data_IF_630800374098
#
_entry.id   IF_630800374098
#
_cell.length_a   1.000
_cell.length_b   1.000
_cell.length_c   1.000
_cell.angle_alpha   90.00
_cell.angle_beta   90.00
_cell.angle_gamma   90.00
#
_symmetry.space_group_name_H-M   'P 1'
#
loop_
_entity.id
_entity.type
_entity.pdbx_description
1 polymer ?
#
# COMPACT_ATOMS: atom_id res chain seq x y z
N UNK A 1 4.57 -11.38 -2.55
CA UNK A 1 3.57 -10.51 -2.13
C UNK A 1 4.14 -8.97 -3.07
N UNK A 2 3.23 -8.33 -3.89
CA UNK A 2 3.23 -6.94 -4.18
C UNK A 2 3.18 -5.78 -3.56
N UNK A 3 2.54 -6.47 -2.39
CA UNK A 3 2.82 -4.94 -1.27
C UNK A 3 3.65 -5.39 -0.01
N UNK A 4 4.88 -5.10 0.15
CA UNK A 4 5.56 -5.59 1.08
C UNK A 4 5.68 -4.06 2.17
N UNK A 5 4.31 -4.40 3.06
CA UNK A 5 4.11 -3.84 4.20
C UNK A 5 3.15 -4.30 4.59
N UNK A 6 3.07 -3.91 6.33
CA UNK A 6 1.70 -3.99 7.04
C UNK A 6 0.84 -3.03 7.62
N UNK A 7 -0.42 -3.04 6.83
CA UNK A 7 -1.50 -2.18 6.84
C UNK A 7 -2.77 -2.49 6.89
N UNK A 8 -3.68 -2.18 8.08
CA UNK A 8 -5.11 -2.43 8.45
C UNK A 8 -5.15 -3.83 8.35
N UNK A 9 -5.80 -4.71 7.18
CA UNK A 9 -6.18 -5.76 7.15
C UNK A 9 -5.15 -6.87 6.55
N UNK A 10 -4.44 -5.53 5.82
CA UNK A 10 -3.09 -6.81 5.14
C UNK A 10 -1.69 -6.50 6.05
N UNK A 11 -1.66 -7.99 6.19
CA UNK A 11 -0.28 -8.28 6.97
C UNK A 11 0.53 -9.31 7.27
N UNK A 12 1.54 -8.83 6.28
CA UNK A 12 2.17 -10.82 6.00
C UNK A 12 3.42 -10.69 6.68
N UNK A 13 3.78 -12.07 7.84
CA UNK A 13 4.69 -12.24 8.17
C UNK A 13 5.78 -11.82 8.30
N UNK A 14 6.59 -11.45 6.92
CA UNK A 14 7.73 -11.32 6.66
C UNK A 14 7.93 -9.53 6.69
N UNK A 15 6.81 -8.57 6.97
CA UNK A 15 7.08 -7.31 6.50
C UNK A 15 5.83 -6.56 7.52
N UNK A 16 6.25 -6.78 8.81
CA UNK A 16 5.14 -6.82 10.10
C UNK A 16 4.52 -5.07 10.77
N UNK A 17 5.42 -4.04 9.60
CA UNK A 17 5.38 -2.87 9.87
C UNK A 17 4.75 -2.13 8.22
N UNK A 18 4.76 -1.14 8.61
CA UNK A 18 3.89 -0.25 7.72
C UNK A 18 5.12 0.89 7.33
N UNK A 19 4.99 0.74 6.03
CA UNK A 19 5.99 2.05 5.32
C UNK A 19 5.27 3.17 4.54
N UNK A 20 5.23 3.84 5.33
CA UNK A 20 4.78 5.41 4.42
C UNK A 20 6.01 5.89 3.74
N UNK A 21 6.93 5.66 3.18
CA UNK A 21 8.02 5.89 2.56
C UNK A 21 7.88 5.20 0.92
N UNK A 22 7.62 3.54 1.08
CA UNK A 22 7.28 3.26 -0.02
C UNK A 22 6.23 3.36 -0.14
N UNK A 23 4.96 3.06 0.81
CA UNK A 23 3.42 2.66 0.04
C UNK A 23 2.72 3.18 0.87
N UNK A 24 3.36 4.16 0.88
CA UNK A 24 1.63 5.26 0.32
C UNK A 24 1.05 5.60 -0.50
N UNK A 25 0.81 4.57 -1.68
CA UNK A 25 0.08 4.49 -2.48
C UNK A 25 -0.68 4.17 -2.82
N UNK A 26 -1.97 3.32 -3.56
CA UNK A 26 -3.16 2.54 -3.98
C UNK A 26 -2.24 1.53 -4.62
N UNK A 27 -2.42 0.28 -4.76
CA UNK A 27 -2.51 -0.61 -5.96
C UNK A 27 -3.31 -0.94 -6.36
N UNK A 28 -3.28 -1.02 -7.71
CA UNK A 28 -4.24 -0.72 -8.54
C UNK A 28 -4.15 -1.98 -9.67
N UNK A 29 -5.04 -3.01 -9.56
CA UNK A 29 -4.71 -3.86 -10.75
C UNK A 29 -5.96 -3.98 -12.16
N UNK A 30 -5.21 -3.75 -13.06
CA UNK A 30 -5.75 -3.85 -14.29
C UNK A 30 -6.03 -5.39 -15.23
N UNK A 31 -7.16 -5.82 -15.83
CA UNK A 31 -6.99 -7.07 -17.12
C UNK A 31 -6.32 -5.90 -18.06
N UNK A 32 -5.28 -6.58 -18.52
CA UNK A 32 -5.06 -6.47 -20.00
C UNK A 32 -5.00 -7.03 -21.20
N UNK A 33 -4.90 -6.58 -22.11
CA UNK A 33 -4.95 -8.25 -23.38
C UNK A 33 -3.46 -9.57 -22.96
N UNK A 34 -2.92 -8.62 -22.43
CA UNK A 34 -1.29 -9.47 -22.11
C UNK A 34 -1.24 -9.71 -20.51
N UNK A 35 -2.02 -9.69 -20.14
CA UNK A 35 -2.54 -10.25 -18.81
C UNK A 35 -2.54 -9.03 -17.97
N UNK A 36 -2.66 -9.51 -16.09
CA UNK A 36 -2.19 -8.54 -15.24
C UNK A 36 -1.82 -7.60 -14.95
N UNK A 37 -1.71 -5.93 -15.27
CA UNK A 37 -1.06 -5.23 -15.39
C UNK A 37 -1.47 -4.28 -13.62
N UNK A 38 -0.47 -4.05 -12.94
CA UNK A 38 -0.48 -3.60 -11.78
C UNK A 38 0.03 -1.97 -11.89
N UNK A 39 -0.68 -0.90 -11.47
CA UNK A 39 0.18 0.54 -11.71
C UNK A 39 -0.34 0.93 -10.08
N UNK A 40 0.19 2.40 -9.82
CA UNK A 40 0.08 2.28 -8.77
C UNK A 40 -0.51 3.93 -8.58
N UNK A 41 -1.43 4.83 -7.69
CA UNK A 41 -1.74 6.11 -7.52
C UNK A 41 -1.59 6.66 -6.25
N UNK A 42 -0.68 7.32 -5.88
CA UNK A 42 -0.31 8.62 -4.81
C UNK A 42 -1.02 9.24 -3.70
N UNK A 43 -1.44 8.46 -2.38
CA UNK A 43 -2.68 9.10 -1.59
C UNK A 43 -2.23 10.74 -1.36
N UNK A 44 -3.50 10.90 -1.68
CA UNK A 44 -3.30 12.43 -1.66
C UNK A 44 -3.33 12.99 -0.02
N UNK A 45 -2.58 13.36 0.70
CA UNK A 45 -2.56 13.83 1.77
C UNK A 45 -3.32 14.94 1.62
N UNK A 46 -3.86 15.19 3.32
CA UNK A 46 -4.88 16.64 3.38
C UNK A 46 -3.98 17.44 4.63
N UNK A 47 -5.01 17.21 5.29
CA UNK A 47 -4.82 18.14 6.91
C UNK A 47 -4.42 16.83 7.78
N UNK A 48 -4.18 15.57 7.64
CA UNK A 48 -3.87 14.71 8.92
C UNK A 48 -2.52 14.03 8.25
N UNK A 49 -1.49 13.98 8.79
CA UNK A 49 -0.11 13.44 8.29
C UNK A 49 -0.05 11.79 9.18
N UNK A 50 0.13 10.69 7.65
CA UNK A 50 0.64 9.50 8.84
C UNK A 50 0.93 9.49 9.80
N UNK A 51 0.54 8.97 10.65
CA UNK A 51 1.31 8.43 12.26
C UNK A 51 1.31 6.78 12.67
N UNK A 52 1.79 6.67 13.25
CA UNK A 52 2.01 5.69 13.78
C UNK A 52 0.40 5.53 14.62
N UNK A 53 -0.49 4.10 13.95
CA UNK A 53 -1.73 3.56 14.36
C UNK A 53 -1.69 3.23 16.19
N UNK A 54 -1.61 3.90 17.07
CA UNK A 54 -2.12 3.54 18.21
C UNK A 54 -3.65 3.09 18.79
N UNK A 55 -3.89 2.26 19.33
CA UNK A 55 -5.18 1.60 20.22
C UNK A 55 -5.28 2.32 21.78
#
# INVERSE_FOLDING_TARGET
ATREESRGAHMPEDFPNGDDTNWLKHTLAYGTSGGLQLRYKPVVLTRFEPKERKY
#
